data_IF_576463787882
#
_entry.id   IF_576463787882
#
_cell.length_a   1.000
_cell.length_b   1.000
_cell.length_c   1.000
_cell.angle_alpha   90.00
_cell.angle_beta   90.00
_cell.angle_gamma   90.00
#
_symmetry.space_group_name_H-M   'P 1'
#
loop_
_entity.id
_entity.type
_entity.pdbx_description
1 polymer ?
#
# COMPACT_ATOMS: atom_id res chain seq x y z
N UNK A 1 -15.20 13.16 -4.30
CA UNK A 1 -15.12 12.45 -5.57
C UNK A 1 -15.92 13.38 -6.29
N UNK A 2 -17.05 14.02 -7.03
CA UNK A 2 -17.55 14.73 -7.75
C UNK A 2 -16.26 15.97 -8.51
N UNK A 3 -16.22 16.93 -7.24
CA UNK A 3 -15.52 18.12 -7.29
C UNK A 3 -14.06 18.15 -7.66
N UNK A 4 -13.18 16.37 -7.39
CA UNK A 4 -11.70 16.16 -7.95
C UNK A 4 -11.81 15.89 -9.17
N UNK A 5 -12.70 14.99 -9.22
CA UNK A 5 -13.09 14.57 -11.22
C UNK A 5 -13.39 15.62 -11.94
N UNK A 6 -14.62 16.74 -11.12
CA UNK A 6 -14.34 17.97 -11.96
C UNK A 6 -13.42 18.96 -12.34
N UNK A 7 -12.09 18.87 -10.99
CA UNK A 7 -10.88 19.64 -11.24
C UNK A 7 -9.80 19.15 -11.96
N UNK A 8 -10.03 17.65 -12.97
CA UNK A 8 -9.67 17.18 -13.90
C UNK A 8 -8.00 16.15 -13.18
N UNK A 9 -8.82 15.23 -12.07
CA UNK A 9 -8.13 14.20 -11.50
C UNK A 9 -8.31 13.03 -12.25
N UNK A 10 -7.38 12.25 -12.50
CA UNK A 10 -7.03 11.12 -13.67
C UNK A 10 -7.76 10.03 -12.94
N UNK A 11 -7.60 9.63 -11.56
CA UNK A 11 -7.76 8.69 -10.74
C UNK A 11 -7.50 8.62 -9.60
N UNK A 12 -8.26 7.44 -8.68
CA UNK A 12 -8.41 7.76 -7.10
C UNK A 12 -7.58 6.49 -6.44
N UNK A 13 -6.96 6.16 -5.76
CA UNK A 13 -6.80 5.12 -5.07
C UNK A 13 -7.51 4.55 -3.95
N UNK A 14 -8.64 3.82 -3.79
CA UNK A 14 -9.52 3.47 -2.50
C UNK A 14 -9.89 1.90 -1.96
N UNK A 15 -9.33 1.90 -0.45
CA UNK A 15 -9.53 1.16 -0.05
C UNK A 15 -11.14 0.31 0.12
N UNK A 16 -11.69 1.31 0.72
CA UNK A 16 -12.95 0.83 0.90
C UNK A 16 -14.46 0.51 -0.38
N UNK A 17 -14.97 -1.01 -0.41
CA UNK A 17 -15.16 -1.31 -1.74
C UNK A 17 -16.88 -0.68 -2.25
N UNK A 18 -17.11 -0.03 -0.79
CA UNK A 18 -18.58 0.45 -0.94
C UNK A 18 -18.49 1.84 -1.28
N UNK A 19 -17.16 2.69 -1.05
CA UNK A 19 -16.90 4.12 -1.56
C UNK A 19 -16.42 3.85 -2.89
N UNK A 20 -15.66 2.41 -3.47
CA UNK A 20 -15.40 1.95 -4.97
C UNK A 20 -16.86 2.54 -5.85
N UNK A 21 -17.85 1.87 -5.33
CA UNK A 21 -18.90 1.14 -6.28
C UNK A 21 -19.83 2.95 -5.96
N UNK A 22 -19.29 3.64 -4.98
CA UNK A 22 -19.95 5.50 -4.97
C UNK A 22 -18.97 6.33 -6.00
N UNK A 23 -17.62 5.81 -6.19
CA UNK A 23 -16.52 6.55 -7.12
C UNK A 23 -17.92 6.30 -8.40
N UNK A 24 -17.21 5.05 -8.96
CA UNK A 24 -18.32 4.30 -10.57
C UNK A 24 -19.76 5.43 -10.53
N UNK A 25 -20.25 5.62 -9.67
CA UNK A 25 -21.87 5.93 -9.65
C UNK A 25 -21.52 7.12 -10.34
N UNK A 26 -20.85 7.88 -9.40
CA UNK A 26 -20.82 9.45 -9.77
C UNK A 26 -19.53 10.09 -10.50
N UNK A 27 -18.53 9.29 -10.76
CA UNK A 27 -17.90 9.58 -11.58
C UNK A 27 -17.11 8.67 -12.63
N UNK A 28 -18.46 8.07 -13.52
CA UNK A 28 -17.83 6.46 -13.99
C UNK A 28 -16.65 6.48 -14.97
N UNK A 29 -15.95 8.15 -15.32
CA UNK A 29 -14.81 7.90 -16.02
C UNK A 29 -13.83 8.28 -14.91
N UNK A 30 -13.77 8.60 -13.99
CA UNK A 30 -12.39 8.87 -12.76
C UNK A 30 -12.07 7.13 -12.81
N UNK A 31 -10.56 7.08 -13.02
CA UNK A 31 -10.21 5.78 -12.84
C UNK A 31 -10.17 5.64 -10.92
N UNK A 32 -9.54 3.61 -10.86
CA UNK A 32 -9.88 3.29 -9.54
C UNK A 32 -8.68 2.80 -9.42
N UNK A 33 -7.60 2.98 -8.49
CA UNK A 33 -6.52 2.14 -8.49
C UNK A 33 -7.13 1.62 -7.02
N UNK A 34 -7.04 -0.28 -6.52
CA UNK A 34 -7.22 -0.42 -5.57
C UNK A 34 -5.83 -0.55 -5.02
N UNK A 35 -6.09 0.40 -3.49
CA UNK A 35 -5.46 0.60 -2.10
C UNK A 35 -4.68 -0.95 -1.89
N UNK A 36 -3.28 -0.27 -2.10
CA UNK A 36 -2.81 -2.13 -1.23
C UNK A 36 -3.77 -2.22 0.31
N UNK A 37 -4.54 -1.56 1.17
CA UNK A 37 -4.63 -1.61 1.91
C UNK A 37 -6.17 -2.41 1.53
N UNK A 38 -6.83 -2.94 0.13
CA UNK A 38 -7.30 -4.12 -0.11
C UNK A 38 -6.93 -5.58 0.20
N UNK A 39 -6.04 -5.51 0.90
CA UNK A 39 -4.78 -7.05 0.94
C UNK A 39 -4.73 -8.08 -0.34
N UNK A 40 -4.64 -6.92 -1.60
CA UNK A 40 -4.84 -8.11 -2.45
C UNK A 40 -3.43 -8.65 -3.02
N UNK A 41 -2.90 -9.84 -2.34
CA UNK A 41 -2.21 -10.76 -2.40
C UNK A 41 -1.66 -11.87 -4.04
N UNK A 42 -2.99 -11.62 -4.12
CA UNK A 42 -2.98 -12.91 -5.48
C UNK A 42 -3.86 -12.77 -6.92
N UNK A 43 -3.73 -13.64 -7.49
CA UNK A 43 -4.74 -13.83 -8.63
C UNK A 43 -6.09 -13.24 -8.49
N UNK A 44 -6.61 -13.94 -7.18
CA UNK A 44 -7.79 -13.75 -7.11
C UNK A 44 -8.46 -12.68 -6.66
N UNK A 45 -7.81 -11.93 -5.35
CA UNK A 45 -7.52 -10.67 -5.38
C UNK A 45 -7.77 -9.61 -5.94
N UNK A 46 -6.94 -9.86 -7.00
CA UNK A 46 -6.68 -9.21 -8.26
C UNK A 46 -7.81 -8.92 -9.19
N UNK A 47 -8.22 -10.33 -9.75
CA UNK A 47 -9.53 -10.43 -10.54
C UNK A 47 -10.65 -9.97 -9.89
N UNK A 48 -10.77 -10.13 -8.48
CA UNK A 48 -12.07 -9.48 -7.97
C UNK A 48 -11.54 -7.92 -7.84
N UNK A 49 -10.76 -6.97 -7.67
CA UNK A 49 -10.50 -5.66 -7.75
C UNK A 49 -10.82 -5.71 -9.49
N UNK A 50 -10.29 -6.08 -10.47
CA UNK A 50 -10.70 -5.74 -11.48
C UNK A 50 -12.23 -5.96 -12.22
N UNK A 51 -12.70 -7.05 -11.96
CA UNK A 51 -14.06 -7.30 -11.99
C UNK A 51 -15.55 -6.80 -11.69
N UNK A 52 -14.84 -6.52 -10.40
CA UNK A 52 -16.44 -6.11 -9.05
C UNK A 52 -16.49 -4.73 -8.66
N UNK A 53 -14.47 -4.33 -8.86
CA UNK A 53 -14.47 -2.86 -8.07
C UNK A 53 -13.82 -2.08 -9.45
N UNK A 54 -14.21 -2.83 -10.50
CA UNK A 54 -13.65 -2.07 -12.07
C UNK A 54 -12.19 -1.03 -11.79
N UNK A 55 -11.57 -1.71 -11.24
CA UNK A 55 -9.98 -1.34 -10.95
C UNK A 55 -9.24 -1.25 -12.25
N UNK A 56 -8.63 -0.19 -12.82
CA UNK A 56 -7.58 -0.21 -13.75
C UNK A 56 -5.81 -0.56 -13.38
N UNK A 57 -6.20 -0.54 -12.12
CA UNK A 57 -4.77 -0.70 -11.37
C UNK A 57 -4.85 -1.27 -9.73
N UNK A 58 -4.50 -2.20 -9.67
CA UNK A 58 -3.84 -3.12 -8.16
C UNK A 58 -2.42 -2.97 -7.40
N UNK A 59 -2.77 -2.09 -6.37
CA UNK A 59 -1.83 -1.77 -6.08
C UNK A 59 -1.17 -2.74 -4.89
N UNK A 60 -0.64 -3.83 -5.29
CA UNK A 60 -0.11 -5.45 -4.34
C UNK A 60 0.28 -4.89 -3.05
N UNK A 61 0.48 -6.13 -2.00
CA UNK A 61 0.36 -5.95 -0.87
C UNK A 61 1.89 -6.01 -0.60
N UNK A 62 2.53 -5.22 0.45
CA UNK A 62 3.92 -4.98 0.31
C UNK A 62 4.71 -6.16 1.11
N UNK A 63 3.89 -7.19 1.80
CA UNK A 63 4.30 -8.14 2.30
C UNK A 63 4.94 -8.95 0.92
N UNK A 64 4.32 -9.16 -0.02
CA UNK A 64 4.62 -10.39 -1.11
C UNK A 64 6.41 -10.16 -2.12
N UNK A 65 6.79 -11.23 -1.60
CA UNK A 65 8.60 -11.28 -2.13
C UNK A 65 8.39 -10.55 -4.01
N UNK A 66 9.43 -10.63 -4.65
CA UNK A 66 9.42 -10.47 -6.18
C UNK A 66 8.77 -10.97 -6.95
N UNK A 67 8.61 -12.68 -6.55
CA UNK A 67 8.74 -14.05 -7.30
C UNK A 67 7.27 -13.65 -7.48
N UNK A 68 6.22 -13.37 -6.02
CA UNK A 68 4.81 -14.00 -5.62
C UNK A 68 4.51 -12.38 -6.47
N UNK A 69 5.37 -11.34 -6.39
CA UNK A 69 4.43 -9.67 -7.39
C UNK A 69 5.17 -10.42 -9.18
N UNK A 70 5.76 -10.73 -9.13
CA UNK A 70 5.72 -11.23 -10.85
C UNK A 70 4.74 -12.91 -11.22
N UNK A 71 4.12 -13.29 -10.30
CA UNK A 71 3.59 -14.16 -10.44
C UNK A 71 1.91 -13.89 -10.72
N UNK A 72 1.98 -12.84 -9.36
CA UNK A 72 0.00 -12.32 -9.63
C UNK A 72 0.18 -11.59 -10.53
N UNK A 73 0.99 -10.32 -11.29
CA UNK A 73 1.32 -9.75 -12.67
C UNK A 73 1.28 -10.40 -13.65
N UNK A 74 1.89 -11.70 -14.01
CA UNK A 74 1.88 -12.71 -14.81
C UNK A 74 0.05 -13.51 -14.83
N UNK A 75 -0.44 -13.34 -14.09
CA UNK A 75 -1.78 -14.36 -13.67
C UNK A 75 -2.78 -12.60 -14.01
N UNK A 76 -2.41 -11.75 -13.44
CA UNK A 76 -3.35 -10.33 -13.89
C UNK A 76 -3.12 -9.98 -15.52
N UNK A 77 -2.24 -10.39 -15.98
CA UNK A 77 -1.92 -10.00 -17.34
C UNK A 77 -3.17 -10.84 -18.34
N UNK A 78 -4.06 -11.74 -17.53
CA UNK A 78 -4.23 -12.70 -18.46
C UNK A 78 -6.11 -12.23 -18.25
N UNK A 79 -5.82 -11.41 -17.36
CA UNK A 79 -7.57 -10.78 -17.02
C UNK A 79 -8.00 -9.84 -18.39
N UNK A 80 -9.34 -10.00 -18.60
CA UNK A 80 -9.77 -9.42 -19.64
C UNK A 80 -9.58 -7.66 -19.51
N UNK A 81 -9.49 -7.05 -19.69
CA UNK A 81 -9.54 -5.33 -19.01
C UNK A 81 -8.68 -4.66 -18.98
N UNK A 82 -7.39 -4.95 -18.96
CA UNK A 82 -5.94 -3.96 -18.69
C UNK A 82 -6.11 -4.17 -17.27
N UNK A 83 -6.06 -4.50 -16.66
CA UNK A 83 -5.84 -4.18 -14.99
C UNK A 83 -3.86 -4.36 -14.92
N UNK A 84 -3.90 -3.19 -14.62
CA UNK A 84 -2.18 -3.16 -14.25
C UNK A 84 -1.98 -3.27 -12.70
N UNK A 85 -0.50 -4.17 -12.85
CA UNK A 85 -0.30 -3.70 -11.34
C UNK A 85 1.00 -2.83 -10.88
N UNK A 86 0.66 -2.77 -9.42
CA UNK A 86 1.77 -1.14 -9.04
C UNK A 86 2.64 -1.89 -7.68
N UNK A 87 3.52 -2.05 -7.33
CA UNK A 87 4.70 -2.50 -6.02
C UNK A 87 5.55 -1.74 -5.96
N UNK A 88 5.56 -1.54 -4.78
CA UNK A 88 6.35 -0.59 -3.87
C UNK A 88 7.71 -0.76 -3.71
N UNK A 89 8.81 -0.37 -4.48
CA UNK A 89 9.95 -0.73 -4.68
C UNK A 89 10.88 0.68 -3.16
N UNK A 90 10.17 1.23 -2.54
CA UNK A 90 11.10 2.19 -1.41
C UNK A 90 10.24 2.75 -0.55
N UNK A 91 10.81 3.44 0.14
CA UNK A 91 9.94 4.39 1.46
C UNK A 91 9.52 3.23 2.80
N UNK A 92 8.64 4.18 3.45
CA UNK A 92 8.49 4.04 4.61
C UNK A 92 7.73 2.30 4.80
N UNK A 93 8.30 1.32 5.27
CA UNK A 93 7.16 0.06 5.02
C UNK A 93 6.42 0.41 6.44
N UNK A 94 5.60 -0.45 6.43
CA UNK A 94 4.47 -0.22 7.59
C UNK A 94 4.89 -1.79 8.65
N UNK A 95 4.34 -1.83 9.57
CA UNK A 95 4.89 -3.26 10.40
C UNK A 95 3.13 -3.44 10.54
N UNK A 96 1.94 -3.43 9.95
CA UNK A 96 0.87 -3.45 9.81
C UNK A 96 0.58 -4.50 8.52
N UNK A 97 -0.10 -5.25 8.51
CA UNK A 97 0.00 -5.98 7.05
C UNK A 97 -1.24 -4.98 5.91
N UNK A 98 -0.50 -5.29 4.91
CA UNK A 98 -0.92 -4.36 3.82
C UNK A 98 -1.30 -2.41 4.44
N UNK A 99 -0.64 -1.98 5.24
CA UNK A 99 -0.61 -0.93 5.87
C UNK A 99 -1.95 -0.56 6.52
N UNK A 100 -2.69 -1.49 6.44
CA UNK A 100 -3.96 -1.78 7.81
C UNK A 100 -3.62 -1.55 9.23
N UNK A 101 -3.75 -0.68 9.89
CA UNK A 101 -2.88 -0.21 10.60
C UNK A 101 -4.22 0.65 11.73
N UNK A 102 -4.43 0.09 13.13
CA UNK A 102 -5.35 0.82 14.05
C UNK A 102 -4.54 1.49 15.32
N UNK A 103 -2.97 0.79 15.45
CA UNK A 103 -2.37 1.57 16.53
C UNK A 103 -1.66 3.12 16.56
N UNK A 104 -2.05 3.59 15.47
CA UNK A 104 -1.61 5.46 14.89
C UNK A 104 -2.89 6.32 15.95
N UNK A 105 -4.33 5.05 15.31
CA UNK A 105 -5.19 6.20 15.87
C UNK A 105 -5.53 6.21 17.17
N UNK A 106 -5.24 4.68 17.88
CA UNK A 106 -5.75 4.12 18.95
C UNK A 106 -4.53 4.54 20.13
N UNK A 107 -3.49 5.31 19.99
CA UNK A 107 -2.96 6.00 20.69
C UNK A 107 -2.97 7.49 20.82
N UNK A 108 -3.00 8.06 19.25
CA UNK A 108 -2.52 9.44 19.15
C UNK A 108 -3.98 9.91 17.84
N UNK A 109 -5.03 9.31 18.08
CA UNK A 109 -5.95 10.01 17.52
C UNK A 109 -6.56 10.33 15.73
N UNK A 110 -4.81 9.88 15.13
CA UNK A 110 -4.80 10.07 13.57
C UNK A 110 -5.11 8.78 13.12
N UNK A 111 -5.81 8.52 12.54
CA UNK A 111 -5.87 7.27 11.45
C UNK A 111 -5.20 7.18 10.18
N UNK A 112 -4.23 6.09 10.45
CA UNK A 112 -3.77 5.35 9.46
C UNK A 112 -4.24 5.05 8.19
N UNK A 113 -5.74 3.88 8.45
CA UNK A 113 -6.24 4.37 7.29
C UNK A 113 -7.15 5.25 6.82
N UNK A 114 -7.02 6.26 7.20
CA UNK A 114 -7.49 8.05 6.62
C UNK A 114 -6.51 8.64 6.15
N UNK A 115 -5.19 8.34 5.62
CA UNK A 115 -4.29 9.01 5.40
C UNK A 115 -3.42 10.12 6.48
N UNK A 116 -3.61 9.94 7.79
CA UNK A 116 -3.46 10.71 8.17
C UNK A 116 -1.77 9.90 9.53
N UNK A 117 -1.56 8.92 9.31
CA UNK A 117 -0.73 8.08 10.00
C UNK A 117 0.56 8.83 10.58
N UNK A 118 0.64 8.63 12.22
CA UNK A 118 1.38 9.42 12.98
C UNK A 118 2.92 8.66 13.02
N UNK A 119 3.14 7.44 12.73
CA UNK A 119 4.17 6.80 12.43
C UNK A 119 4.93 5.72 13.98
N UNK A 120 3.46 5.95 14.77
CA UNK A 120 4.07 5.79 16.39
C UNK A 120 4.22 4.45 16.51
N UNK A 121 4.30 3.43 15.66
CA UNK A 121 5.40 2.29 15.62
C UNK A 121 6.88 2.49 15.43
N UNK A 122 7.43 3.74 15.14
CA UNK A 122 8.72 4.30 15.40
C UNK A 122 9.35 4.93 16.68
N UNK A 123 8.55 4.72 17.22
CA UNK A 123 8.47 5.71 18.62
C UNK A 123 9.17 4.39 19.58
N UNK A 124 9.89 5.22 20.56
CA UNK A 124 10.74 4.06 21.33
C UNK A 124 9.89 3.05 21.99
N UNK A 125 10.02 1.78 22.27
CA UNK A 125 9.31 0.87 22.80
C UNK A 125 10.50 -0.01 24.05
N UNK A 126 9.82 -0.26 24.58
CA UNK A 126 10.37 -1.34 25.84
C UNK A 126 9.76 -2.48 25.67
N UNK A 127 10.50 -3.81 25.99
CA UNK A 127 9.83 -5.34 26.04
C UNK A 127 9.36 -5.26 27.30
N UNK A 128 8.12 -5.71 27.85
CA UNK A 128 7.77 -6.34 28.62
C UNK A 128 7.71 -7.84 28.79
N UNK A 129 8.57 -9.04 29.48
CA UNK A 129 8.74 -10.14 29.84
C UNK A 129 8.04 -10.64 31.06
N UNK A 130 6.86 -11.50 31.05
CA UNK A 130 6.07 -11.61 32.15
C UNK A 130 6.29 -10.97 33.48
N UNK A 131 5.74 -9.88 32.89
CA UNK A 131 5.57 -8.53 33.53
C UNK A 131 6.99 -7.62 34.53
N UNK A 132 8.67 -8.15 33.62
CA UNK A 132 9.39 -7.29 33.64
C UNK A 132 9.83 -6.80 32.63
N UNK A 133 10.23 -5.50 32.75
CA UNK A 133 10.82 -5.07 31.68
C UNK A 133 12.18 -5.49 31.48
N UNK A 134 12.34 -6.20 30.31
CA UNK A 134 13.58 -6.67 29.47
C UNK A 134 14.52 -5.57 29.23
N UNK A 135 15.83 -4.89 29.54
CA UNK A 135 16.54 -4.17 28.86
C UNK A 135 16.99 -5.34 27.84
N UNK A 136 17.12 -4.40 26.76
CA UNK A 136 17.47 -4.87 25.46
C UNK A 136 18.43 -3.74 24.88
N UNK A 137 20.44 -4.06 25.08
CA UNK A 137 21.15 -3.30 24.70
C UNK A 137 21.35 -1.65 24.09
N UNK A 138 20.72 -2.78 22.93
CA UNK A 138 21.03 -2.09 21.35
C UNK A 138 19.38 -1.53 20.60
N UNK A 139 18.70 -2.00 20.85
CA UNK A 139 17.22 -2.56 20.74
C UNK A 139 16.24 -1.07 21.39
N UNK A 140 15.93 0.11 20.68
CA UNK A 140 15.07 1.14 21.17
C UNK A 140 14.26 1.05 20.40
N UNK A 141 14.09 0.83 19.30
CA UNK A 141 12.53 0.42 18.09
C UNK A 141 12.11 -1.01 17.69
N UNK A 142 11.75 -1.18 18.93
CA UNK A 142 11.18 -2.66 18.71
C UNK A 142 10.05 -3.17 17.79
N UNK A 143 9.02 -2.15 17.35
CA UNK A 143 8.19 -2.21 16.05
C UNK A 143 8.62 -1.19 14.78
N UNK A 144 9.68 -0.92 14.76
CA UNK A 144 9.73 0.28 13.95
C UNK A 144 10.83 -0.60 12.49
N UNK A 145 9.88 -1.22 11.35
CA UNK A 145 10.41 -1.37 10.24
C UNK A 145 11.27 -0.36 9.61
N UNK A 146 12.70 -0.99 8.91
CA UNK A 146 13.28 -0.04 8.20
C UNK A 146 12.67 0.50 7.01
N UNK A 147 12.86 1.36 6.02
CA UNK A 147 12.56 1.61 5.05
C UNK A 147 12.44 0.64 4.02
N UNK A 148 11.78 0.16 3.22
CA UNK A 148 11.98 -0.46 1.97
C UNK A 148 13.34 -0.34 1.36
N UNK A 149 13.89 -0.82 0.78
CA UNK A 149 15.01 -0.42 -0.14
C UNK A 149 15.08 -1.51 -1.27
N UNK A 150 14.14 -1.74 -2.66
CA UNK A 150 13.73 -2.93 -3.53
C UNK A 150 14.65 -2.11 -4.27
N UNK A 151 15.48 -1.21 -4.40
CA UNK A 151 16.21 -0.62 -5.74
C UNK A 151 17.04 -2.14 -6.72
N UNK A 152 17.52 -3.02 -5.73
CA UNK A 152 18.23 -3.97 -6.55
C UNK A 152 17.21 -4.92 -7.55
N UNK A 153 16.01 -5.15 -7.21
CA UNK A 153 14.81 -5.82 -7.32
C UNK A 153 14.08 -4.83 -8.66
N UNK A 154 14.57 -3.64 -8.65
CA UNK A 154 13.89 -2.77 -9.63
C UNK A 154 13.18 -4.06 -11.19
N UNK A 155 15.17 -4.14 -11.81
CA UNK A 155 15.19 -4.75 -12.92
C UNK A 155 13.79 -5.74 -12.91
N UNK A 156 14.11 -6.78 -11.91
CA UNK A 156 13.37 -7.98 -11.90
C UNK A 156 11.80 -8.09 -11.70
N UNK A 157 11.07 -6.51 -11.07
CA UNK A 157 9.81 -5.86 -11.23
C UNK A 157 9.78 -5.48 -12.74
N UNK A 158 10.82 -4.74 -13.64
CA UNK A 158 9.87 -4.17 -14.48
C UNK A 158 9.85 -5.79 -15.99
N UNK A 159 10.94 -6.80 -15.53
CA UNK A 159 10.97 -7.87 -16.52
C UNK A 159 9.81 -8.70 -16.23
N UNK A 160 9.48 -8.56 -14.72
CA UNK A 160 8.26 -9.64 -14.49
C UNK A 160 6.67 -9.09 -15.00
N UNK A 161 6.51 -7.44 -15.59
CA UNK A 161 5.78 -6.81 -16.00
C UNK A 161 5.09 -6.33 -15.11
N UNK A 162 5.48 -5.53 -14.31
CA UNK A 162 4.89 -4.89 -12.67
C UNK A 162 4.49 -3.44 -13.84
N UNK A 163 3.83 -2.66 -13.90
CA UNK A 163 3.39 -1.96 -14.77
C UNK A 163 3.75 -0.51 -13.85
N UNK A 164 3.82 -0.29 -12.26
CA UNK A 164 4.13 0.67 -11.88
C UNK A 164 5.11 0.64 -10.92
N UNK A 165 6.04 1.54 -10.14
CA UNK A 165 6.80 0.92 -9.07
C UNK A 165 6.45 2.40 -8.67
N UNK A 166 6.01 1.76 -7.34
CA UNK A 166 5.57 2.75 -5.80
C UNK A 166 6.88 3.30 -4.93
N UNK A 167 7.00 4.46 -4.93
CA UNK A 167 8.08 5.14 -4.00
C UNK A 167 6.87 6.07 -2.66
N UNK A 168 7.17 5.26 -1.80
CA UNK A 168 6.90 5.60 -0.46
C UNK A 168 7.46 7.02 0.35
N UNK A 169 6.24 8.25 -0.04
CA UNK A 169 7.15 9.77 -0.02
C UNK A 169 6.67 10.27 0.63
N UNK A 170 4.61 9.45 1.58
CA UNK A 170 4.21 10.76 2.12
C UNK A 170 4.65 12.15 3.21
N UNK A 171 5.24 11.45 3.91
CA UNK A 171 6.02 12.25 5.09
C UNK A 171 7.17 12.66 5.05
N UNK A 172 7.51 12.50 4.04
CA UNK A 172 9.18 12.53 3.82
C UNK A 172 9.43 14.10 2.90
N UNK A 173 10.56 15.07 2.96
CA UNK A 173 10.41 15.71 2.48
C UNK A 173 10.88 15.97 1.22
N UNK A 174 11.06 17.59 0.26
CA UNK A 174 11.51 17.33 -1.06
C UNK A 174 12.98 16.80 -1.78
N UNK A 175 13.78 16.29 -0.55
CA UNK A 175 15.03 16.11 -0.87
C UNK A 175 14.97 14.43 -1.30
N UNK A 176 14.37 14.15 -0.33
CA UNK A 176 14.13 12.30 -0.51
C UNK A 176 13.97 12.23 -1.94
N UNK A 177 13.52 12.36 -2.46
CA UNK A 177 13.21 12.11 -4.28
C UNK A 177 14.31 13.03 -4.97
N UNK A 178 15.06 13.98 -4.32
CA UNK A 178 15.57 14.78 -4.97
C UNK A 178 17.43 14.44 -5.89
#
# INVERSE_FOLDING_TARGET
VREVYERGVDAVIVQDLGLTQIVKRVAPHLEVHASTQQSITDYDGAAFAAERSGASRVVLGRELSTDELETVTRQADRLGGGVETEAFVHGALCVSYSGQCFSSEAWGGRSANRGQCAQACRLPYGLIDNGELKHLEDMTYLLSPQDLCGLDHVGKLVRGGVSCLKIEGRLKDASYVA
#
